data_IF_695616464508
#
_entry.id   IF_695616464508
#
_cell.length_a   1.000
_cell.length_b   1.000
_cell.length_c   1.000
_cell.angle_alpha   90.00
_cell.angle_beta   90.00
_cell.angle_gamma   90.00
#
_symmetry.space_group_name_H-M   'P 1'
#
loop_
_entity.id
_entity.type
_entity.pdbx_description
1 polymer ?
#
# COMPACT_ATOMS: atom_id res chain seq x y z
N UNK A 1 13.55 -10.29 2.25
CA UNK A 1 12.73 -9.10 1.91
C UNK A 1 11.47 -9.56 1.13
N UNK A 2 10.45 -9.47 1.24
CA UNK A 2 9.05 -10.36 0.63
C UNK A 2 9.05 -8.89 -0.67
N UNK A 3 8.97 -9.55 -1.79
CA UNK A 3 8.75 -8.66 -3.26
C UNK A 3 7.48 -9.17 -3.50
N UNK A 4 6.44 -8.72 -3.93
CA UNK A 4 5.13 -8.52 -4.21
C UNK A 4 4.69 -8.51 -5.28
N UNK A 5 3.85 -8.96 -6.05
CA UNK A 5 3.19 -8.54 -7.28
C UNK A 5 2.17 -7.80 -7.47
N UNK A 6 1.79 -7.14 -8.44
CA UNK A 6 0.28 -6.54 -8.31
C UNK A 6 -0.49 -7.41 -8.61
N UNK A 7 -1.23 -8.24 -8.00
CA UNK A 7 -2.53 -8.85 -8.59
C UNK A 7 -3.40 -8.38 -9.69
N UNK A 8 -3.83 -7.35 -9.73
CA UNK A 8 -4.10 -6.73 -10.45
C UNK A 8 -3.62 -6.77 -11.94
N UNK A 9 -2.73 -6.53 -12.00
CA UNK A 9 -1.30 -6.51 -13.17
C UNK A 9 -0.91 -7.51 -13.66
N UNK A 10 -0.59 -8.73 -12.84
CA UNK A 10 0.54 -9.36 -12.85
C UNK A 10 -0.35 -10.57 -13.90
N UNK A 11 -1.48 -10.50 -14.18
CA UNK A 11 -2.43 -11.80 -15.42
C UNK A 11 -1.63 -11.20 -16.79
N UNK A 12 -1.56 -9.95 -17.43
CA UNK A 12 -1.74 -9.00 -18.38
C UNK A 12 -0.62 -9.33 -19.38
N UNK A 13 0.28 -8.48 -19.20
CA UNK A 13 1.77 -7.64 -19.40
C UNK A 13 2.49 -7.59 -18.59
N UNK A 14 3.76 -8.15 -18.30
CA UNK A 14 4.68 -8.09 -17.22
C UNK A 14 4.57 -7.94 -15.96
N UNK A 15 4.95 -8.72 -14.97
CA UNK A 15 5.41 -9.42 -13.92
C UNK A 15 5.20 -7.65 -13.25
N UNK A 16 4.65 -6.66 -12.60
CA UNK A 16 4.78 -5.54 -12.11
C UNK A 16 5.01 -5.88 -10.24
N UNK A 17 6.16 -5.14 -10.22
CA UNK A 17 6.36 -4.95 -8.74
C UNK A 17 5.67 -4.23 -8.11
N UNK A 18 5.34 -4.22 -6.78
CA UNK A 18 4.95 -3.29 -5.72
C UNK A 18 5.98 -2.19 -5.24
N UNK A 19 5.67 -1.14 -5.23
CA UNK A 19 6.76 -0.09 -4.64
C UNK A 19 6.67 0.31 -3.06
N UNK A 20 7.89 0.30 -2.13
CA UNK A 20 6.80 0.56 -1.05
C UNK A 20 7.16 2.45 -1.15
N UNK A 21 6.05 3.10 -0.86
CA UNK A 21 6.11 4.28 -0.28
C UNK A 21 5.87 4.61 1.77
N UNK A 22 6.47 5.42 1.82
CA UNK A 22 6.08 5.95 3.21
C UNK A 22 4.91 6.58 3.44
N UNK A 23 4.29 6.47 4.57
CA UNK A 23 3.05 7.01 4.74
C UNK A 23 2.95 8.04 5.90
N UNK A 24 2.78 9.61 6.22
CA UNK A 24 2.73 10.17 7.16
C UNK A 24 1.62 9.25 9.13
N UNK A 25 1.23 8.43 8.45
CA UNK A 25 0.67 7.16 9.33
C UNK A 25 1.65 6.10 9.74
N UNK A 26 3.37 6.41 9.47
CA UNK A 26 4.59 5.59 9.19
C UNK A 26 3.94 4.14 9.07
N UNK A 27 2.84 4.05 8.39
CA UNK A 27 2.75 2.79 7.49
C UNK A 27 3.65 2.76 5.92
N UNK A 28 4.15 1.45 6.08
CA UNK A 28 5.11 1.63 4.64
C UNK A 28 4.19 0.84 3.45
N UNK A 29 3.35 1.45 2.86
CA UNK A 29 2.59 0.50 1.87
C UNK A 29 3.15 0.44 0.68
N UNK A 30 2.62 -0.66 0.22
CA UNK A 30 3.15 -1.59 -1.42
C UNK A 30 2.12 -0.83 -2.23
N UNK A 31 2.60 -0.33 -3.43
CA UNK A 31 1.78 0.53 -4.27
C UNK A 31 1.90 -0.06 -6.12
N UNK A 32 1.53 0.03 -6.67
CA UNK A 32 1.69 -0.29 -8.02
C UNK A 32 1.98 0.77 -8.24
N UNK A 33 3.28 1.01 -9.13
CA UNK A 33 3.66 1.82 -10.03
C UNK A 33 2.77 2.04 -11.59
N UNK A 34 1.74 1.24 -12.20
CA UNK A 34 1.17 0.94 -13.31
C UNK A 34 -0.17 1.58 -12.81
N UNK A 35 -1.19 0.52 -11.76
CA UNK A 35 -2.44 0.91 -11.54
C UNK A 35 -3.02 1.91 -10.51
N UNK A 36 -1.91 2.16 -9.47
CA UNK A 36 -2.02 2.92 -8.50
C UNK A 36 -2.70 1.80 -7.75
N UNK A 37 -2.63 0.82 -7.76
CA UNK A 37 -3.68 -0.33 -6.84
C UNK A 37 -2.35 -0.48 -5.57
N UNK A 38 -3.20 -0.58 -4.35
CA UNK A 38 -2.63 -0.68 -3.35
C UNK A 38 -2.52 -2.21 -2.41
N UNK A 39 -1.41 -2.45 -1.63
CA UNK A 39 -2.39 -3.75 -0.80
C UNK A 39 -1.14 -3.85 0.27
N UNK A 40 -2.24 -4.11 1.34
CA UNK A 40 -1.72 -3.50 2.41
C UNK A 40 -2.05 -4.76 3.46
N UNK A 41 -1.35 -5.03 4.67
CA UNK A 41 -1.59 -5.89 5.73
C UNK A 41 -2.49 -5.30 7.11
N UNK A 42 -2.67 -6.20 7.98
CA UNK A 42 -3.77 -5.66 8.94
C UNK A 42 -3.18 -4.48 9.86
N UNK A 43 -1.62 -4.71 10.20
CA UNK A 43 -0.70 -3.44 11.09
C UNK A 43 -0.97 -2.54 10.17
N UNK A 44 -0.60 -2.03 8.76
CA UNK A 44 -0.47 -0.96 7.66
C UNK A 44 -2.27 -0.50 8.09
N UNK A 45 -2.96 -1.19 8.08
CA UNK A 45 -4.27 -0.93 7.98
C UNK A 45 -4.92 -0.28 9.18
N UNK A 46 -4.44 -1.13 10.28
CA UNK A 46 -4.25 -0.34 12.00
C UNK A 46 -4.11 1.69 11.87
N UNK A 47 -2.53 1.20 11.42
CA UNK A 47 -2.40 2.65 11.50
C UNK A 47 -2.94 3.58 10.51
N UNK A 48 -3.39 3.55 9.40
CA UNK A 48 -3.98 4.39 8.36
C UNK A 48 -5.28 4.55 9.65
N UNK A 49 -6.11 3.88 9.00
CA UNK A 49 -6.98 3.96 10.20
C UNK A 49 -6.96 4.78 11.69
N UNK A 50 -6.78 4.85 12.22
CA UNK A 50 -5.72 5.61 13.88
C UNK A 50 -5.30 7.04 13.19
N UNK A 51 -4.40 7.14 12.26
CA UNK A 51 -4.33 8.33 11.51
C UNK A 51 -5.08 9.28 11.22
N UNK A 52 -6.20 8.68 10.58
CA UNK A 52 -7.25 9.14 9.84
C UNK A 52 -8.60 9.65 10.67
N UNK A 53 -8.45 8.85 11.97
CA UNK A 53 -9.20 9.52 13.18
C UNK A 53 -8.17 10.44 14.06
N UNK A 54 -7.51 10.41 14.04
CA UNK A 54 -6.43 11.85 14.72
C UNK A 54 -7.02 12.86 13.57
N UNK A 55 -6.73 12.79 12.73
CA UNK A 55 -6.87 13.90 11.72
C UNK A 55 -8.56 14.53 11.63
N UNK A 56 -9.21 13.99 12.40
CA UNK A 56 -10.68 14.30 12.03
C UNK A 56 -11.38 14.84 13.28
N UNK A 57 -10.21 14.80 14.51
CA UNK A 57 -10.32 15.35 15.97
C UNK A 57 -9.54 17.12 16.07
N UNK A 58 -9.24 17.36 14.40
CA UNK A 58 -8.72 18.80 14.21
C UNK A 58 -9.87 19.71 13.69
#
# INVERSE_FOLDING_TARGET
>A
MKKIHCPRCSGIWRKKFMRKIKHPSRAILDVCGHCGGMWLDRNEVKLLYNFSKRKKRG
#
